data_IF_819343079901
#
_entry.id   IF_819343079901
#
_cell.length_a   1.000
_cell.length_b   1.000
_cell.length_c   1.000
_cell.angle_alpha   90.00
_cell.angle_beta   90.00
_cell.angle_gamma   90.00
#
_symmetry.space_group_name_H-M   'P 1'
#
loop_
_entity.id
_entity.type
_entity.pdbx_description
1 polymer ?
#
# COMPACT_ATOMS: atom_id res chain seq x y z
N UNK A 1 -36.22 -1.55 10.76
CA UNK A 1 -34.66 -2.12 12.25
C UNK A 1 -34.06 -3.24 12.12
N UNK A 2 -34.62 -4.53 12.16
CA UNK A 2 -33.99 -5.62 11.54
C UNK A 2 -33.23 -5.67 10.45
N UNK A 3 -33.17 -4.76 8.76
CA UNK A 3 -33.09 -4.77 7.81
C UNK A 3 -31.26 -4.57 8.18
N UNK A 4 -31.16 -2.91 9.05
CA UNK A 4 -30.06 -2.59 9.28
C UNK A 4 -28.89 -3.64 10.30
N UNK A 5 -29.46 -4.19 11.12
CA UNK A 5 -28.81 -5.34 12.26
C UNK A 5 -28.47 -6.37 10.77
N UNK A 6 -29.13 -7.13 10.02
CA UNK A 6 -28.79 -8.02 9.67
C UNK A 6 -27.85 -7.59 8.10
N UNK A 7 -27.69 -6.28 8.06
CA UNK A 7 -26.76 -6.21 6.64
C UNK A 7 -25.19 -6.79 7.33
N UNK A 8 -24.78 -5.96 7.96
CA UNK A 8 -23.27 -6.49 8.55
C UNK A 8 -23.16 -7.85 8.31
N UNK A 9 -24.39 -8.72 8.91
CA UNK A 9 -23.87 -9.90 8.54
C UNK A 9 -23.78 -10.59 7.40
N UNK A 10 -24.88 -10.15 6.52
CA UNK A 10 -24.83 -10.55 5.45
C UNK A 10 -23.74 -10.21 3.96
N UNK A 11 -22.95 -9.18 4.91
CA UNK A 11 -21.53 -8.42 3.84
C UNK A 11 -20.65 -9.47 4.40
N UNK A 12 -20.40 -9.63 5.79
CA UNK A 12 -19.09 -10.26 6.12
C UNK A 12 -19.22 -11.98 5.65
N UNK A 13 -20.37 -12.32 5.22
CA UNK A 13 -20.28 -13.39 4.91
C UNK A 13 -20.24 -13.83 3.57
N UNK A 14 -20.56 -12.51 2.58
CA UNK A 14 -20.28 -12.41 1.66
C UNK A 14 -18.87 -12.43 1.19
N UNK A 15 -17.89 -11.79 2.29
CA UNK A 15 -16.50 -10.92 2.21
C UNK A 15 -15.68 -12.33 2.57
N UNK A 16 -16.33 -13.48 2.91
CA UNK A 16 -15.81 -14.85 3.70
C UNK A 16 -15.40 -15.26 2.23
N UNK A 17 -17.07 -15.26 1.41
CA UNK A 17 -16.38 -16.12 0.20
C UNK A 17 -15.37 -15.72 -0.60
N UNK A 18 -15.65 -13.85 -0.84
CA UNK A 18 -14.89 -13.09 -1.61
C UNK A 18 -13.20 -13.36 -1.03
N UNK A 19 -13.05 -13.65 0.05
CA UNK A 19 -11.77 -13.56 0.68
C UNK A 19 -11.15 -15.14 0.29
N UNK A 20 -11.87 -16.04 0.42
CA UNK A 20 -11.57 -17.68 0.06
C UNK A 20 -11.12 -17.73 -1.03
N UNK A 21 -11.96 -17.14 -2.10
CA UNK A 21 -11.49 -16.92 -3.44
C UNK A 21 -10.36 -15.91 -3.60
N UNK A 22 -9.91 -15.47 -3.04
CA UNK A 22 -9.29 -14.13 -2.74
C UNK A 22 -7.47 -15.20 -2.71
N UNK A 23 -7.53 -16.00 -1.44
CA UNK A 23 -6.45 -16.94 -0.56
C UNK A 23 -6.34 -18.05 -1.56
N UNK A 24 -7.00 -18.21 -2.56
CA UNK A 24 -6.67 -19.29 -3.34
C UNK A 24 -6.45 -19.12 -4.87
N UNK A 25 -6.07 -17.76 -5.03
CA UNK A 25 -5.22 -17.32 -6.17
C UNK A 25 -3.87 -17.93 -6.15
N UNK A 26 -2.69 -17.66 -7.67
CA UNK A 26 -1.64 -17.40 -7.42
C UNK A 26 -1.11 -16.62 -6.47
N UNK A 27 0.58 -16.57 -6.33
CA UNK A 27 0.97 -15.75 -5.52
C UNK A 27 1.00 -14.62 -5.89
N UNK A 28 0.95 -14.48 -7.16
CA UNK A 28 1.56 -13.24 -8.04
C UNK A 28 0.55 -12.33 -7.72
N UNK A 29 -0.95 -12.73 -7.04
CA UNK A 29 -2.09 -11.75 -7.00
C UNK A 29 -2.61 -11.60 -6.01
N UNK A 30 -2.03 -11.91 -5.13
CA UNK A 30 -2.21 -11.88 -3.75
C UNK A 30 -1.32 -10.52 -3.18
N UNK A 31 -2.33 -9.51 -3.72
CA UNK A 31 -1.82 -8.12 -3.36
C UNK A 31 -2.07 -7.56 -1.72
N UNK A 32 -0.63 -7.30 -1.60
CA UNK A 32 -1.40 -6.58 0.07
C UNK A 32 -2.13 -5.17 0.06
N UNK A 33 -2.52 -4.54 -0.65
CA UNK A 33 -3.66 -3.10 -0.77
C UNK A 33 -4.62 -3.80 -1.03
N UNK A 34 -4.73 -5.21 -1.40
CA UNK A 34 -6.01 -5.89 -1.71
C UNK A 34 -6.45 -6.47 -0.28
N UNK A 35 -5.82 -6.95 0.43
CA UNK A 35 -6.31 -7.82 1.55
C UNK A 35 -5.94 -5.94 3.07
N UNK A 36 -5.58 -4.94 2.57
CA UNK A 36 -6.36 -3.76 3.20
C UNK A 36 -7.54 -3.32 3.05
N UNK A 37 -7.89 -3.12 1.51
CA UNK A 37 -9.31 -3.10 1.30
C UNK A 37 -10.18 -3.99 1.66
N UNK A 38 -10.03 -5.28 1.90
CA UNK A 38 -10.42 -6.38 2.11
C UNK A 38 -10.90 -6.15 4.29
N UNK A 39 -10.11 -5.65 4.48
CA UNK A 39 -9.99 -5.34 6.05
C UNK A 39 -10.73 -4.10 6.07
N UNK A 40 -11.06 -3.14 5.25
CA UNK A 40 -11.73 -2.07 5.02
C UNK A 40 -13.06 -2.03 5.49
N UNK A 41 -13.20 -2.92 4.43
CA UNK A 41 -14.86 -3.54 3.82
C UNK A 41 -15.49 -4.37 5.00
N UNK A 42 -14.42 -4.84 6.07
CA UNK A 42 -15.32 -5.86 7.11
C UNK A 42 -15.25 -4.94 7.92
N UNK A 43 -14.41 -4.26 8.63
CA UNK A 43 -14.54 -3.37 9.80
C UNK A 43 -15.50 -2.06 9.33
N UNK A 44 -15.87 -2.04 8.21
CA UNK A 44 -17.00 -0.82 7.72
C UNK A 44 -17.96 -2.00 6.95
N UNK A 45 -19.04 -2.61 7.94
CA UNK A 45 -19.87 -3.08 6.75
C UNK A 45 -21.11 -1.88 6.18
N UNK A 46 -21.45 -1.17 6.88
CA UNK A 46 -22.53 0.08 6.73
C UNK A 46 -21.38 0.89 5.21
N UNK A 47 -20.33 1.20 5.41
CA UNK A 47 -19.93 1.84 4.32
C UNK A 47 -19.57 0.98 3.28
N UNK A 48 -19.95 1.97 2.27
CA UNK A 48 -19.66 1.35 0.59
C UNK A 48 -18.66 2.00 0.56
N UNK A 49 -17.27 0.46 0.44
CA UNK A 49 -15.80 1.63 0.33
C UNK A 49 -15.71 0.74 -1.76
N UNK A 50 -15.29 1.68 -2.15
CA UNK A 50 -14.88 0.97 -3.66
C UNK A 50 -13.38 0.91 -4.01
N UNK A 51 -13.53 -0.36 -4.38
CA UNK A 51 -12.00 -0.91 -5.06
C UNK A 51 -11.70 0.01 -5.81
N UNK A 52 -12.39 -0.07 -6.82
CA UNK A 52 -11.43 1.21 -8.50
C UNK A 52 -11.27 2.79 -7.55
N UNK A 53 -11.53 3.09 -6.31
CA UNK A 53 -12.05 4.23 -5.80
C UNK A 53 -10.00 4.45 -5.64
N UNK A 54 -9.92 3.21 -4.84
CA UNK A 54 -8.55 2.88 -3.85
C UNK A 54 -7.55 2.53 -4.48
N UNK A 55 -8.11 1.87 -5.86
CA UNK A 55 -6.98 1.62 -6.96
C UNK A 55 -6.52 2.48 -7.87
N UNK A 56 -7.67 3.85 -7.99
CA UNK A 56 -7.18 4.95 -8.52
C UNK A 56 -6.79 6.22 -7.95
N UNK A 57 -6.67 6.22 -6.36
CA UNK A 57 -5.42 6.64 -5.35
C UNK A 57 -4.25 6.87 -5.39
N UNK A 58 -3.50 5.00 -5.19
CA UNK A 58 -2.53 4.72 -5.53
C UNK A 58 -2.00 5.07 -6.92
N UNK A 59 -2.64 4.47 -8.26
CA UNK A 59 -2.59 4.84 -9.42
C UNK A 59 -1.77 6.69 -9.35
N UNK A 60 -2.74 7.55 -8.57
CA UNK A 60 -2.56 9.20 -8.45
C UNK A 60 -1.26 9.20 -7.87
N UNK A 61 -1.00 8.67 -6.77
CA UNK A 61 0.36 8.51 -6.02
C UNK A 61 1.57 8.41 -7.20
N UNK A 62 1.87 6.65 -7.53
CA UNK A 62 2.42 6.41 -8.51
C UNK A 62 2.57 7.38 -9.96
N UNK A 63 2.02 7.87 -10.50
CA UNK A 63 1.93 9.48 -11.70
C UNK A 63 2.31 10.63 -10.92
N UNK A 64 2.38 10.74 -9.58
CA UNK A 64 2.87 12.10 -9.22
C UNK A 64 4.22 11.91 -8.99
N UNK A 65 4.67 10.58 -8.59
CA UNK A 65 6.28 9.98 -8.83
C UNK A 65 6.65 9.97 -9.55
N UNK A 66 6.20 9.44 -11.07
CA UNK A 66 6.66 10.06 -12.49
C UNK A 66 6.83 11.30 -12.90
N UNK A 67 5.72 12.27 -12.75
CA UNK A 67 6.12 13.75 -12.95
C UNK A 67 7.04 14.22 -12.05
N UNK A 68 7.20 13.80 -10.89
CA UNK A 68 8.46 14.65 -10.19
C UNK A 68 9.68 13.85 -10.86
N UNK A 69 9.62 12.73 -10.94
CA UNK A 69 10.98 11.53 -11.67
C UNK A 69 11.02 12.57 -13.25
N UNK A 70 10.01 13.13 -13.97
CA UNK A 70 10.19 13.78 -14.74
C UNK A 70 10.85 15.20 -15.03
N UNK A 71 11.06 16.08 -14.03
CA UNK A 71 11.69 16.88 -13.53
C UNK A 71 13.21 16.57 -13.27
N UNK A 72 13.21 15.71 -12.45
CA UNK A 72 14.59 15.34 -11.94
C UNK A 72 15.51 14.39 -12.99
N UNK A 73 15.05 13.63 -13.73
CA UNK A 73 15.63 12.97 -14.51
C UNK A 73 14.75 12.68 -16.00
N UNK A 74 14.28 13.71 -16.77
CA UNK A 74 13.89 13.12 -18.61
C UNK A 74 13.97 11.98 -18.62
N UNK A 75 15.13 11.54 -19.26
CA UNK A 75 15.81 10.38 -19.46
C UNK A 75 15.69 8.83 -18.70
N UNK A 76 14.84 9.01 -17.70
CA UNK A 76 14.50 7.71 -17.32
C UNK A 76 14.13 6.65 -17.71
N UNK A 77 14.73 5.33 -17.64
CA UNK A 77 14.15 4.34 -18.45
C UNK A 77 12.39 4.04 -18.79
N UNK A 78 11.90 4.33 -17.60
CA UNK A 78 10.84 4.34 -16.91
C UNK A 78 9.51 4.71 -18.15
N UNK A 79 10.20 6.37 -18.71
CA UNK A 79 9.43 6.15 -19.47
C UNK A 79 9.10 5.87 -21.21
N UNK A 80 10.18 4.57 -21.08
CA UNK A 80 9.66 3.80 -22.35
C UNK A 80 9.64 2.61 -21.59
N UNK A 81 8.73 2.30 -21.28
CA UNK A 81 8.19 1.26 -20.75
C UNK A 81 6.11 1.60 -21.33
N UNK A 82 6.21 0.23 -21.66
CA UNK A 82 4.84 0.09 -22.44
C UNK A 82 3.66 0.05 -21.36
N UNK A 83 2.87 0.89 -21.95
CA UNK A 83 1.57 0.92 -21.09
C UNK A 83 1.13 -0.72 -20.43
N UNK A 84 1.20 -1.82 -20.97
CA UNK A 84 0.87 -3.04 -20.90
C UNK A 84 1.70 -3.38 -19.65
N UNK A 85 3.47 -3.25 -19.58
CA UNK A 85 4.12 -3.50 -18.44
C UNK A 85 3.36 -2.62 -16.83
N UNK A 86 3.25 -1.50 -17.22
CA UNK A 86 2.46 -0.61 -16.26
C UNK A 86 1.01 -1.29 -15.53
N UNK A 87 0.61 -2.60 -16.46
CA UNK A 87 -1.11 -2.72 -16.25
C UNK A 87 -0.12 -4.01 -15.58
N UNK A 88 0.68 -4.55 -16.13
CA UNK A 88 0.88 -5.90 -15.32
C UNK A 88 1.45 -5.72 -13.84
N UNK A 89 2.70 -5.13 -13.58
CA UNK A 89 2.70 -4.19 -12.48
C UNK A 89 1.82 -3.87 -11.01
N UNK A 90 0.86 -3.66 -11.72
CA UNK A 90 -0.57 -3.47 -10.94
C UNK A 90 -1.36 -3.86 -10.59
N UNK A 91 -1.50 -5.52 -11.58
CA UNK A 91 -2.33 -6.66 -11.01
C UNK A 91 -1.44 -7.49 -10.39
N UNK A 92 0.03 -7.20 -10.40
CA UNK A 92 0.84 -8.86 -9.87
C UNK A 92 1.76 -8.19 -9.03
N UNK A 93 2.05 -9.22 -8.43
CA UNK A 93 3.62 -9.11 -7.55
C UNK A 93 4.82 -8.89 -8.40
N UNK A 94 5.73 -8.74 -7.86
CA UNK A 94 6.75 -8.55 -8.91
C UNK A 94 8.21 -9.19 -8.34
N UNK A 95 8.56 -10.25 -8.92
CA UNK A 95 9.87 -11.02 -8.50
C UNK A 95 11.13 -10.46 -8.28
N UNK A 96 11.60 -9.71 -9.53
CA UNK A 96 12.43 -8.60 -9.49
C UNK A 96 12.38 -7.31 -9.84
N UNK A 97 13.46 -6.23 -9.43
CA UNK A 97 13.70 -5.04 -9.56
C UNK A 97 13.24 -4.78 -10.83
N UNK A 98 12.50 -4.20 -11.73
CA UNK A 98 12.77 -3.98 -12.83
C UNK A 98 13.66 -3.05 -13.24
N UNK A 99 14.01 -1.50 -12.74
CA UNK A 99 15.03 -1.02 -13.04
C UNK A 99 16.58 -1.70 -12.01
N UNK A 100 17.56 -0.81 -12.76
CA UNK A 100 18.78 -1.01 -12.42
C UNK A 100 19.01 -0.23 -10.56
N UNK A 101 20.10 -0.56 -9.97
CA UNK A 101 20.48 0.24 -9.12
C UNK A 101 19.62 1.71 -8.81
N UNK A 102 20.75 2.74 -9.50
CA UNK A 102 20.77 4.03 -9.80
C UNK A 102 19.24 4.40 -10.02
N UNK A 103 18.85 4.15 -11.24
CA UNK A 103 17.36 4.38 -11.86
C UNK A 103 16.08 3.66 -10.26
N UNK A 104 16.57 2.86 -9.86
CA UNK A 104 15.51 2.31 -8.98
C UNK A 104 15.27 3.27 -7.46
N UNK A 105 16.56 3.53 -7.18
CA UNK A 105 16.95 4.47 -6.27
C UNK A 105 16.37 6.35 -6.41
N UNK A 106 16.26 6.89 -7.80
CA UNK A 106 15.55 7.51 -7.88
C UNK A 106 14.59 7.54 -7.84
N UNK A 107 13.53 6.24 -8.39
CA UNK A 107 12.17 6.43 -7.84
C UNK A 107 11.64 6.51 -6.60
N UNK A 108 12.38 5.64 -5.79
CA UNK A 108 12.59 5.39 -4.36
C UNK A 108 12.55 6.90 -3.26
N UNK A 109 13.67 7.32 -3.89
CA UNK A 109 14.26 8.42 -3.06
C UNK A 109 13.22 9.84 -3.22
N UNK A 110 12.47 9.68 -4.59
CA UNK A 110 11.24 10.60 -4.75
C UNK A 110 10.00 9.81 -3.86
N UNK A 111 9.69 8.66 -3.96
CA UNK A 111 8.30 7.86 -2.97
C UNK A 111 8.35 8.55 -1.72
N UNK A 112 9.78 8.19 -1.08
CA UNK A 112 10.14 8.75 0.14
C UNK A 112 10.53 10.08 0.57
N UNK A 113 10.49 10.81 -0.32
CA UNK A 113 10.30 12.22 -0.38
C UNK A 113 8.56 12.73 0.02
N UNK A 114 7.85 12.38 -0.94
CA UNK A 114 6.19 12.14 -1.29
C UNK A 114 5.64 11.65 0.30
N UNK A 115 6.20 10.56 0.73
CA UNK A 115 5.27 9.66 2.16
C UNK A 115 6.46 10.20 3.23
N UNK A 116 7.38 10.94 3.52
CA UNK A 116 7.93 10.85 4.54
C UNK A 116 8.89 12.80 4.49
N UNK A 117 8.93 13.37 3.20
CA UNK A 117 9.48 14.57 3.33
C UNK A 117 8.45 15.98 3.18
N UNK A 118 8.49 17.13 3.23
CA UNK A 118 7.72 18.60 3.39
C UNK A 118 6.96 18.54 1.93
N UNK A 119 6.63 17.60 1.72
CA UNK A 119 5.50 17.68 0.24
C UNK A 119 4.35 18.15 0.98
N UNK A 120 3.07 18.69 -0.01
CA UNK A 120 2.09 18.96 0.63
C UNK A 120 0.97 17.97 1.14
N UNK A 121 1.65 16.59 0.90
CA UNK A 121 1.05 15.15 1.20
C UNK A 121 1.47 14.41 2.26
N UNK A 122 2.48 15.05 3.00
CA UNK A 122 3.14 14.22 4.26
C UNK A 122 2.59 13.69 4.63
N UNK A 123 2.61 12.26 4.60
CA UNK A 123 1.54 11.07 5.31
C UNK A 123 2.31 11.30 6.83
N UNK A 124 1.83 12.03 7.62
CA UNK A 124 2.58 12.11 9.45
C UNK A 124 2.02 10.57 9.87
N UNK A 125 3.05 9.66 10.12
CA UNK A 125 2.95 8.62 10.78
C UNK A 125 2.78 9.06 12.46
N UNK A 126 1.31 8.25 12.62
CA UNK A 126 0.83 8.92 14.23
C UNK A 126 1.61 8.14 14.89
N UNK A 127 1.99 8.65 16.08
CA UNK A 127 2.95 7.27 17.11
C UNK A 127 2.21 6.95 17.64
N UNK A 128 2.73 5.43 17.75
CA UNK A 128 1.75 4.51 18.58
C UNK A 128 1.53 4.58 20.23
N UNK A 129 2.32 5.53 20.91
CA UNK A 129 1.52 6.00 21.91
C UNK A 129 0.33 6.31 22.23
N UNK A 130 -0.27 7.26 21.11
CA UNK A 130 -1.55 7.16 21.23
C UNK A 130 -2.40 5.82 21.67
N UNK A 131 -3.13 5.85 22.76
CA UNK A 131 -4.25 4.74 23.13
C UNK A 131 -5.66 4.32 22.75
N UNK A 132 -5.65 4.50 21.34
CA UNK A 132 -7.00 4.51 20.71
C UNK A 132 -6.28 3.93 19.48
N UNK A 133 -6.77 2.74 19.39
CA UNK A 133 -6.45 2.02 18.05
C UNK A 133 -7.98 2.84 16.87
N UNK A 134 -7.51 4.12 16.49
CA UNK A 134 -8.52 4.72 15.59
C UNK A 134 -8.26 3.90 14.68
N UNK A 135 -9.72 3.47 14.00
CA UNK A 135 -9.92 2.91 12.28
C UNK A 135 -9.47 3.87 11.40
N UNK A 136 -9.48 5.21 11.62
CA UNK A 136 -9.07 6.00 10.36
C UNK A 136 -7.58 6.31 9.96
N UNK A 137 -6.74 6.05 10.93
CA UNK A 137 -5.17 5.31 10.98
C UNK A 137 -4.71 4.19 10.36
N UNK A 138 -5.81 2.98 10.47
CA UNK A 138 -5.51 1.96 10.25
C UNK A 138 -6.25 1.31 8.68
N UNK A 139 -7.80 1.49 8.81
CA UNK A 139 -8.18 1.72 7.40
C UNK A 139 -7.48 2.28 5.95
N UNK A 140 -7.25 1.81 5.01
CA UNK A 140 -6.55 2.50 3.69
C UNK A 140 -7.55 3.46 3.31
N UNK A 141 -8.74 3.02 2.92
CA UNK A 141 -9.53 3.93 2.97
C UNK A 141 -9.38 5.65 3.56
N UNK A 142 -9.21 5.27 4.59
CA UNK A 142 -9.07 6.62 5.32
C UNK A 142 -7.51 6.72 5.24
N UNK A 143 -6.72 6.32 5.27
CA UNK A 143 -5.31 6.53 5.47
C UNK A 143 -5.40 7.36 3.93
N UNK A 144 -5.73 6.66 2.80
CA UNK A 144 -5.43 7.74 1.24
C UNK A 144 -6.04 9.02 2.15
N UNK A 145 -7.47 9.51 2.14
CA UNK A 145 -8.16 10.44 2.30
C UNK A 145 -7.69 11.24 3.27
N UNK A 146 -6.99 10.90 4.50
CA UNK A 146 -6.66 12.03 5.39
C UNK A 146 -5.06 12.22 5.15
N UNK A 147 -4.35 11.34 4.65
CA UNK A 147 -3.03 11.09 4.48
C UNK A 147 -2.45 11.33 5.52
N UNK A 148 -2.51 9.88 6.78
CA UNK A 148 -2.00 9.89 7.44
C UNK A 148 -2.43 8.53 8.16
N UNK A 149 -1.59 8.07 8.62
CA UNK A 149 -1.95 6.62 9.29
C UNK A 149 -0.75 6.09 9.62
N UNK A 150 -1.12 4.75 10.54
CA UNK A 150 0.15 3.71 11.13
C UNK A 150 1.02 3.05 10.19
N UNK A 151 2.55 2.92 10.81
CA UNK A 151 3.52 2.66 9.70
C UNK A 151 2.61 1.37 8.79
N UNK A 152 1.72 0.60 9.00
CA UNK A 152 1.83 -0.83 8.21
C UNK A 152 1.23 -0.15 7.38
N UNK A 153 -0.34 0.57 7.36
CA UNK A 153 -0.97 1.01 6.53
C UNK A 153 -0.08 1.83 5.08
N UNK A 154 0.53 2.70 6.29
CA UNK A 154 1.60 3.52 5.25
C UNK A 154 2.47 2.68 4.20
N UNK A 155 2.90 1.77 4.95
CA UNK A 155 4.01 0.69 4.21
C UNK A 155 3.80 -0.07 3.19
N UNK A 156 2.02 -0.80 3.26
CA UNK A 156 0.98 -1.44 2.49
C UNK A 156 0.73 -0.18 1.18
N UNK A 157 0.86 1.08 1.59
CA UNK A 157 0.59 2.07 0.33
C UNK A 157 1.62 2.23 -0.40
N UNK A 158 2.54 2.32 0.50
CA UNK A 158 4.14 2.59 -0.19
C UNK A 158 4.81 1.38 -1.04
N UNK A 159 4.56 0.17 -0.81
CA UNK A 159 4.73 -1.03 -1.33
C UNK A 159 3.77 -1.21 -2.45
N UNK A 160 2.85 -1.18 -2.59
CA UNK A 160 1.47 -0.62 -3.52
C UNK A 160 2.11 -0.05 -4.68
N UNK A 161 2.19 1.74 -4.04
CA UNK A 161 2.59 2.34 -5.37
C UNK A 161 4.05 1.87 -5.78
N UNK A 162 5.70 1.91 -4.74
CA UNK A 162 6.48 1.22 -5.55
C UNK A 162 6.17 -0.08 -6.89
N UNK A 163 5.29 -0.90 -6.67
CA UNK A 163 5.32 -1.76 -6.77
C UNK A 163 4.71 -1.47 -8.83
N UNK A 164 3.80 -0.28 -8.88
CA UNK A 164 3.07 -0.07 -9.74
C UNK A 164 4.27 0.59 -10.52
N UNK A 165 5.14 1.05 -9.99
CA UNK A 165 6.42 1.53 -10.60
C UNK A 165 7.50 0.85 -11.03
N UNK A 166 7.39 -0.76 -10.88
CA UNK A 166 8.10 -1.69 -11.22
C UNK A 166 9.22 -1.85 -10.12
N UNK A 167 9.25 -1.27 -8.91
CA UNK A 167 10.27 -1.56 -7.92
C UNK A 167 9.53 -2.81 -6.61
N UNK A 168 9.92 -3.50 -6.59
CA UNK A 168 10.46 -4.89 -5.71
C UNK A 168 10.53 -3.71 -4.02
N UNK A 169 9.50 -4.15 -3.65
CA UNK A 169 9.22 -3.89 -1.94
C UNK A 169 9.02 -5.09 -1.21
N UNK A 170 10.00 -5.40 -0.06
CA UNK A 170 9.19 -6.42 0.81
C UNK A 170 8.32 -6.31 2.20
N UNK A 171 7.32 -6.25 2.83
CA UNK A 171 7.38 -6.21 3.72
C UNK A 171 7.52 -6.86 4.78
N UNK A 172 8.24 -6.53 5.84
CA UNK A 172 8.79 -6.97 7.55
C UNK A 172 8.02 -7.11 8.13
N UNK A 173 7.21 -7.56 8.83
CA UNK A 173 7.17 -7.45 10.47
C UNK A 173 7.93 -7.86 11.22
N UNK A 174 8.51 -6.99 12.19
CA UNK A 174 9.39 -7.35 13.48
C UNK A 174 8.52 -7.24 14.32
N UNK A 175 8.23 -8.51 15.59
CA UNK A 175 7.64 -8.20 16.78
C UNK A 175 9.26 -8.43 17.79
N UNK A 176 9.09 -7.41 18.76
CA UNK A 176 9.68 -6.91 19.46
C UNK A 176 9.76 -7.22 20.64
N UNK A 177 9.60 -8.41 21.16
CA UNK A 177 8.94 -8.26 22.99
C UNK A 177 9.67 -6.60 23.92
N UNK A 178 8.73 -6.62 25.02
CA UNK A 178 9.26 -5.30 25.86
C UNK A 178 8.31 -5.44 26.95
N UNK A 179 8.94 -5.79 27.87
CA UNK A 179 8.49 -5.72 29.05
C UNK A 179 7.22 -4.88 29.35
N UNK A 180 7.11 -3.70 28.76
CA UNK A 180 6.03 -2.78 28.87
C UNK A 180 4.83 -3.19 27.75
N UNK A 181 3.50 -3.25 28.64
CA UNK A 181 2.72 -3.92 27.95
C UNK A 181 1.86 -3.75 26.76
N UNK A 182 2.49 -2.97 25.79
CA UNK A 182 2.03 -2.45 24.50
C UNK A 182 3.23 -3.37 23.50
N UNK A 183 3.10 -4.04 23.01
CA UNK A 183 3.64 -4.77 21.59
C UNK A 183 3.74 -3.83 20.89
N UNK A 184 5.71 -3.62 20.56
CA UNK A 184 5.90 -3.27 19.33
C UNK A 184 6.32 -4.17 18.20
N UNK A 185 5.37 -3.97 17.29
CA UNK A 185 5.17 -4.43 15.63
C UNK A 185 6.00 -3.46 15.15
N UNK A 186 7.24 -3.70 14.92
CA UNK A 186 8.04 -2.68 13.48
C UNK A 186 7.55 -3.16 12.28
N UNK A 187 7.30 -2.18 11.64
CA UNK A 187 7.11 -2.72 9.98
C UNK A 187 8.14 -2.26 9.18
N UNK A 188 8.67 -2.49 8.66
CA UNK A 188 9.87 -2.63 7.68
C UNK A 188 10.00 -2.65 6.52
N UNK A 189 10.18 -1.90 5.39
CA UNK A 189 10.15 -2.20 4.00
C UNK A 189 11.74 -2.69 3.25
N UNK A 190 11.41 -3.75 3.19
CA UNK A 190 12.89 -4.14 2.22
C UNK A 190 12.67 -3.88 1.11
N UNK A 191 13.95 -3.22 0.13
CA UNK A 191 14.92 -2.98 -0.91
C UNK A 191 15.87 -3.96 -0.98
N UNK A 192 15.60 -4.82 -2.20
CA UNK A 192 17.11 -5.21 -2.64
C UNK A 192 17.48 -5.02 -4.15
N UNK A 193 18.51 -4.12 -4.13
CA UNK A 193 19.27 -3.81 -5.89
C UNK A 193 19.22 -5.10 -6.73
N UNK A 194 19.04 -4.85 -7.68
CA UNK A 194 18.79 -6.00 -8.68
C UNK A 194 20.16 -6.53 -8.96
N UNK A 195 21.06 -5.83 -8.76
CA UNK A 195 22.69 -6.60 -9.08
C UNK A 195 23.71 -6.84 -8.04
N UNK A 196 23.35 -6.97 -6.93
CA UNK A 196 23.95 -7.33 -5.52
C UNK A 196 23.86 -8.45 -5.11
N UNK A 197 24.70 -9.66 -5.84
CA UNK A 197 25.14 -10.96 -5.53
C UNK A 197 26.24 -11.10 -4.86
#
# INVERSE_FOLDING_TARGET
YYAKELLPYLKHRHLENVWQGFINRPVEQLLLEKVAIFSAEWYQPEKRISYTHIERELDNLAQQVVEHLKSVNPKHPIFLASHDQFSVWKCHTIDENQWNTSDGRQILDILCKIFFCETNLNFPSVPYWQPIFRREYVLINYVLEKKTGFSASLAIIFQSVARRLGIRCDLLSFFVPSDRAWERNYWLLKWKPKWLN
#
